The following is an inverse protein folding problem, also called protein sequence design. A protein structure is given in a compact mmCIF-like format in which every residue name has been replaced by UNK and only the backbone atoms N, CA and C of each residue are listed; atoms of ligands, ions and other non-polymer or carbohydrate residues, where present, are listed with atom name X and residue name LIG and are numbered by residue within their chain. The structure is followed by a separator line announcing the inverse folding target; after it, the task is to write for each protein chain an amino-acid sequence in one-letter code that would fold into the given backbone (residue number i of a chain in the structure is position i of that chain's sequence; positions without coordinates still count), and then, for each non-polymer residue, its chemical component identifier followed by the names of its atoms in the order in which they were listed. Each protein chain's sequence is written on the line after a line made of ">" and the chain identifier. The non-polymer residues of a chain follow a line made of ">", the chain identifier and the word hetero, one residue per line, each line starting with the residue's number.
data_IF_808686728572
#
_entry.id   IF_808686728572
#
_cell.length_a   1.000
_cell.length_b   1.000
_cell.length_c   1.000
_cell.angle_alpha   90.00
_cell.angle_beta   90.00
_cell.angle_gamma   90.00
#
_symmetry.space_group_name_H-M   'P 1'
#
loop_
_entity.id
_entity.type
_entity.pdbx_description
1 polymer ?
#
# COMPACT_ATOMS: atom_id res chain seq x y z
N UNK A 1 3.12 -16.00 13.22
CA UNK A 1 2.96 -14.79 12.52
C UNK A 1 3.22 -14.96 11.28
N UNK A 2 3.75 -15.77 10.88
CA UNK A 2 4.02 -15.49 9.02
C UNK A 2 2.76 -16.55 8.43
N UNK A 3 1.95 -17.49 8.91
CA UNK A 3 0.81 -18.42 8.61
C UNK A 3 0.18 -16.97 8.21
N UNK A 4 -0.84 -16.25 9.14
CA UNK A 4 -2.17 -15.72 8.46
C UNK A 4 -2.07 -14.89 7.49
N UNK A 5 -0.77 -13.93 7.28
CA UNK A 5 -0.48 -13.27 5.69
C UNK A 5 -0.20 -13.92 5.02
N UNK A 6 0.53 -15.20 4.74
CA UNK A 6 0.22 -16.66 3.54
C UNK A 6 -0.90 -16.40 3.47
N UNK A 7 -1.18 -16.66 4.56
CA UNK A 7 -3.17 -17.26 3.78
C UNK A 7 -3.77 -16.00 3.15
N UNK A 8 -3.36 -14.70 3.45
CA UNK A 8 -4.32 -13.89 3.12
C UNK A 8 -3.54 -13.15 1.71
N UNK A 9 -2.80 -13.71 1.33
CA UNK A 9 -1.87 -13.70 0.00
C UNK A 9 -2.14 -14.84 -0.62
N UNK A 10 -2.61 -15.46 -0.27
CA UNK A 10 -3.15 -17.06 -0.80
C UNK A 10 -3.70 -16.39 -2.39
N UNK A 11 -2.89 -16.03 -3.26
CA UNK A 11 -3.61 -15.80 -4.80
C UNK A 11 -3.47 -17.08 -5.67
N UNK A 12 -3.80 -18.62 -5.26
CA UNK A 12 -3.70 -19.92 -5.61
C UNK A 12 -5.04 -19.98 -6.12
N UNK A 13 -5.76 -19.44 -6.31
CA UNK A 13 -7.28 -20.10 -6.58
C UNK A 13 -8.31 -18.59 -6.90
N UNK A 14 -7.42 -17.48 -7.37
CA UNK A 14 -8.60 -16.37 -7.28
C UNK A 14 -7.94 -16.02 -9.44
N UNK A 15 -9.09 -16.69 -10.06
CA UNK A 15 -8.54 -15.32 -11.06
C UNK A 15 -9.06 -13.87 -10.42
N UNK A 16 -8.12 -13.10 -10.39
CA UNK A 16 -7.18 -12.28 -9.69
C UNK A 16 -8.97 -10.90 -9.64
N UNK A 17 -9.49 -11.32 -9.48
CA UNK A 17 -10.88 -10.32 -8.74
C UNK A 17 -10.56 -9.34 -7.91
N UNK A 18 -10.88 -8.12 -8.66
CA UNK A 18 -10.70 -6.51 -7.52
C UNK A 18 -11.08 -6.95 -6.06
N UNK A 19 -10.09 -6.17 -5.17
CA UNK A 19 -10.12 -5.92 -3.52
C UNK A 19 -11.73 -5.18 -3.89
N UNK A 20 -12.58 -5.51 -3.05
CA UNK A 20 -14.01 -4.90 -2.61
C UNK A 20 -14.45 -4.35 -1.38
N UNK A 21 -15.37 -3.41 -1.43
CA UNK A 21 -16.06 -3.37 -0.54
C UNK A 21 -15.19 -1.89 0.48
N UNK A 22 -14.14 -2.26 1.25
CA UNK A 22 -13.46 -1.76 2.11
C UNK A 22 -12.47 -1.98 1.94
N UNK A 23 -11.50 -1.24 1.45
CA UNK A 23 -10.17 -1.80 1.34
C UNK A 23 -8.63 -0.77 2.19
N UNK A 24 -7.98 -1.13 2.85
CA UNK A 24 -7.48 -0.63 3.39
C UNK A 24 -6.23 -0.47 2.87
N UNK A 25 -5.24 0.38 3.20
CA UNK A 25 -3.83 0.88 2.36
C UNK A 25 -2.65 1.12 3.38
N UNK A 26 -1.52 0.55 3.14
CA UNK A 26 -1.00 1.29 4.29
C UNK A 26 0.40 0.74 3.28
N UNK A 27 1.92 1.33 3.61
CA UNK A 27 3.17 1.43 3.30
C UNK A 27 4.11 1.39 4.44
N UNK A 28 5.40 -0.03 3.61
CA UNK A 28 6.27 -0.12 4.72
C UNK A 28 7.50 -0.04 4.01
N UNK A 29 8.64 0.70 5.04
CA UNK A 29 9.79 0.92 4.05
C UNK A 29 10.62 -0.52 4.75
N UNK A 30 10.69 -1.51 4.34
CA UNK A 30 11.62 -2.39 4.39
C UNK A 30 13.22 -2.39 3.73
N UNK A 31 14.43 -2.68 5.01
CA UNK A 31 15.78 -2.57 4.81
C UNK A 31 16.25 -2.81 6.03
N UNK A 32 17.64 -2.83 6.35
CA UNK A 32 18.28 -2.58 7.02
C UNK A 32 18.53 -1.37 7.74
N UNK A 33 18.57 -1.01 9.34
CA UNK A 33 18.80 0.26 10.04
C UNK A 33 19.70 1.36 9.31
N UNK A 34 19.09 2.91 9.29
CA UNK A 34 19.90 3.49 8.62
C UNK A 34 21.10 3.37 8.96
N UNK A 35 22.37 3.16 8.24
CA UNK A 35 23.60 3.89 7.96
C UNK A 35 24.17 4.86 8.01
N UNK A 36 24.25 5.82 8.63
CA UNK A 36 25.14 6.91 8.35
C UNK A 36 26.11 6.74 7.69
N UNK A 37 26.49 6.89 6.38
CA UNK A 37 27.80 6.30 5.94
C UNK A 37 28.48 7.70 6.12
N UNK A 38 28.08 8.85 6.64
CA UNK A 38 28.60 10.59 6.45
C UNK A 38 28.12 11.09 7.39
N UNK A 39 28.27 11.00 8.61
CA UNK A 39 27.15 11.98 9.88
C UNK A 39 26.06 12.11 9.40
N UNK A 40 25.74 12.37 8.22
CA UNK A 40 23.78 13.15 7.62
C UNK A 40 22.97 12.18 7.74
N UNK A 41 22.25 12.77 8.55
CA UNK A 41 20.86 12.14 9.27
C UNK A 41 20.60 11.54 7.84
N UNK A 42 20.11 9.91 7.64
CA UNK A 42 19.71 9.19 7.05
C UNK A 42 18.11 8.68 7.92
N UNK A 43 17.25 9.22 7.78
CA UNK A 43 15.89 8.48 8.19
C UNK A 43 15.11 6.75 8.27
N UNK A 44 14.22 6.99 8.83
CA UNK A 44 14.20 5.43 8.71
C UNK A 44 12.98 4.58 8.05
N UNK A 45 12.14 5.21 7.19
CA UNK A 45 11.01 5.43 6.45
C UNK A 45 11.02 6.41 5.47
N UNK A 46 10.00 7.34 5.15
CA UNK A 46 10.20 8.51 3.96
C UNK A 46 11.45 8.86 4.17
N UNK A 47 12.07 9.87 2.63
CA UNK A 47 12.89 9.89 2.34
C UNK A 47 14.36 8.70 2.21
N UNK A 48 14.14 7.85 2.73
CA UNK A 48 15.35 6.95 2.50
C UNK A 48 15.36 5.98 0.90
N UNK A 49 16.81 5.57 0.38
CA UNK A 49 16.81 5.01 -0.41
C UNK A 49 16.01 3.79 -0.43
N UNK A 50 15.40 3.00 0.74
CA UNK A 50 15.02 1.88 1.09
C UNK A 50 13.68 0.98 0.65
N UNK A 51 13.52 0.23 -0.31
CA UNK A 51 12.61 -0.30 -1.41
C UNK A 51 11.44 -0.08 -0.35
N UNK A 52 10.04 0.56 -1.05
CA UNK A 52 8.83 0.47 -0.29
C UNK A 52 8.23 -0.59 -1.26
N UNK A 53 6.92 -1.30 0.09
CA UNK A 53 6.22 -2.19 -0.21
C UNK A 53 4.81 -1.45 0.14
N UNK A 54 4.45 -1.59 -0.98
CA UNK A 54 2.66 -0.58 -0.85
C UNK A 54 1.97 -1.70 -0.72
N UNK A 55 0.82 -1.81 0.33
CA UNK A 55 -0.12 -3.17 0.47
C UNK A 55 -1.85 -2.39 0.72
N UNK A 56 -2.33 -3.69 0.08
CA UNK A 56 -3.88 -3.31 0.01
C UNK A 56 -4.45 -4.12 0.52
N UNK A 57 -5.31 -4.24 1.28
CA UNK A 57 -6.39 -5.37 1.89
C UNK A 57 -7.29 -5.33 1.99
N UNK A 58 -8.27 -6.13 1.70
CA UNK A 58 -9.75 -5.90 1.93
C UNK A 58 -10.24 -6.57 3.08
N UNK A 59 -11.53 -6.18 3.41
CA UNK A 59 -11.89 -6.63 4.42
C UNK A 59 -12.49 -8.54 4.36
N UNK A 60 -12.37 -8.66 3.39
CA UNK A 60 -12.89 -10.44 3.19
C UNK A 60 -11.29 -10.97 3.63
N UNK A 61 -10.39 -10.81 3.44
CA UNK A 61 -9.01 -11.15 3.96
C UNK A 61 -7.59 -11.45 2.66
N UNK A 62 -8.50 -10.90 1.63
CA UNK A 62 -7.43 -10.58 1.05
C UNK A 62 -6.31 -9.86 0.76
N UNK A 63 -5.06 -9.80 0.60
CA UNK A 63 -4.24 -8.89 0.28
C UNK A 63 -3.49 -8.48 -0.81
N UNK A 64 -3.38 -7.51 -1.43
CA UNK A 64 -2.16 -7.49 -2.34
C UNK A 64 -0.58 -6.47 -2.23
N UNK A 65 0.44 -6.50 -2.58
CA UNK A 65 1.54 -5.89 -2.13
C UNK A 65 2.03 -6.01 -2.89
N UNK A 66 3.18 -4.71 -3.58
CA UNK A 66 4.26 -4.35 -4.23
C UNK A 66 5.12 -3.77 -4.11
N UNK A 67 6.41 -4.15 -4.61
CA UNK A 67 7.34 -2.96 -4.02
C UNK A 67 7.14 -1.47 -5.40
N UNK A 68 7.33 -0.38 -4.85
CA UNK A 68 7.43 0.44 -5.45
C UNK A 68 8.60 1.50 -4.76
N UNK A 69 8.99 2.67 -5.70
CA UNK A 69 10.28 3.35 -5.71
C UNK A 69 9.78 4.31 -5.06
N UNK A 70 8.76 5.49 -4.57
CA UNK A 70 8.27 6.49 -3.83
C UNK A 70 6.91 6.45 -3.27
N UNK A 71 6.32 7.04 -2.19
CA UNK A 71 5.16 7.30 -2.08
C UNK A 71 4.05 8.49 -2.31
N UNK A 72 4.62 8.46 -4.24
CA UNK A 72 4.11 9.63 -4.86
C UNK A 72 2.75 9.13 -5.37
N UNK A 73 1.96 9.78 -5.28
CA UNK A 73 0.78 9.45 -5.71
C UNK A 73 0.84 8.93 -7.34
N UNK A 74 1.69 9.66 -8.30
CA UNK A 74 1.84 9.18 -9.94
C UNK A 74 2.12 7.51 -9.81
N UNK A 75 2.86 7.18 -8.34
CA UNK A 75 3.18 5.83 -8.49
C UNK A 75 2.18 5.01 -7.42
N UNK A 76 1.48 5.45 -6.94
CA UNK A 76 0.54 4.77 -6.34
C UNK A 76 -1.01 4.29 -6.57
N UNK A 77 -1.33 5.53 -7.37
CA UNK A 77 -2.62 5.66 -7.86
C UNK A 77 -2.50 4.43 -8.90
N UNK A 78 -1.86 4.09 -10.16
CA UNK A 78 -1.76 3.67 -11.10
C UNK A 78 -1.84 1.98 -10.45
N UNK A 79 -0.70 1.60 -9.60
CA UNK A 79 -1.04 0.19 -8.57
C UNK A 79 -1.94 -0.11 -7.97
N UNK A 80 -2.82 0.73 -7.42
CA UNK A 80 -4.15 1.03 -6.92
C UNK A 80 -5.23 0.31 -7.83
N UNK A 81 -4.94 1.39 -8.77
CA UNK A 81 -5.96 0.95 -9.73
C UNK A 81 -5.69 -0.61 -10.62
N UNK A 82 -4.96 -1.23 -10.38
CA UNK A 82 -4.54 -2.45 -10.83
C UNK A 82 -5.29 -3.52 -9.67
N UNK A 83 -5.71 -3.11 -8.67
CA UNK A 83 -6.09 -4.03 -7.25
C UNK A 83 -7.52 -3.77 -7.12
N UNK A 84 -8.28 -2.24 -7.74
CA UNK A 84 -9.60 -2.25 -7.21
C UNK A 84 -11.07 -1.63 -8.69
N UNK A 85 -11.90 -1.49 -7.89
CA UNK A 85 -12.46 -0.91 -9.00
C UNK A 85 -13.00 0.61 -8.08
N UNK A 86 -12.27 1.72 -8.70
CA UNK A 86 -12.74 2.99 -7.86
C UNK A 86 -13.67 3.18 -7.64
N UNK A 87 -14.88 2.56 -8.53
CA UNK A 87 -15.99 2.99 -8.67
C UNK A 87 -17.20 2.63 -7.31
N UNK A 88 -16.48 1.89 -7.28
CA UNK A 88 -17.32 1.04 -5.92
C UNK A 88 -16.43 0.91 -4.96
N UNK A 89 -15.38 0.70 -4.60
CA UNK A 89 -14.16 0.82 -3.23
C UNK A 89 -14.54 1.95 -2.69
N UNK A 90 -14.71 1.98 -1.11
CA UNK A 90 -14.54 2.69 -0.06
C UNK A 90 -12.94 2.40 -0.17
N UNK A 91 -12.01 3.72 0.03
CA UNK A 91 -10.82 3.68 0.43
C UNK A 91 -10.79 4.19 2.02
N UNK A 92 -9.77 2.81 2.93
CA UNK A 92 -9.61 3.89 4.08
C UNK A 92 -7.71 4.02 4.31
N UNK A 93 -7.21 4.75 4.81
CA UNK A 93 -5.97 5.48 4.50
C UNK A 93 -5.42 6.07 6.24
N UNK A 94 -4.16 5.84 6.67
CA UNK A 94 -3.63 6.57 7.38
C UNK A 94 -3.58 7.86 7.32
N UNK A 95 -3.82 8.93 7.77
CA UNK A 95 -4.24 10.28 7.31
C UNK A 95 -2.55 10.51 6.56
N UNK A 96 -1.68 10.23 5.82
CA UNK A 96 -0.39 10.77 5.22
C UNK A 96 -1.23 11.27 4.39
N UNK A 97 -0.26 12.53 3.70
CA UNK A 97 -0.54 13.80 2.70
C UNK A 97 -0.55 13.30 1.41
N UNK A 98 0.37 12.06 0.82
CA UNK A 98 -0.08 11.36 -0.18
C UNK A 98 -1.48 10.70 -0.07
N UNK A 99 -2.09 10.17 0.79
CA UNK A 99 -3.32 9.75 0.11
C UNK A 99 -4.53 10.69 0.51
N UNK A 100 -4.72 12.09 0.36
CA UNK A 100 -5.77 12.67 0.78
C UNK A 100 -6.21 13.09 -1.40
N UNK A 101 -4.62 12.63 -1.68
CA UNK A 101 -5.08 13.14 -3.39
C UNK A 101 -5.63 11.67 -4.15
N UNK A 102 -5.32 10.35 -3.50
CA UNK A 102 -5.53 9.51 -3.89
C UNK A 102 -7.34 9.44 -3.54
N UNK A 103 -7.51 9.69 -2.34
CA UNK A 103 -9.25 9.09 -2.02
C UNK A 103 -10.27 10.21 -3.03
N UNK A 104 -9.74 11.06 -4.12
CA UNK A 104 -10.13 11.96 -4.46
C UNK A 104 -10.96 11.05 -6.02
N UNK A 105 -10.15 10.26 -6.14
CA UNK A 105 -10.56 9.56 -7.58
C UNK A 105 -11.79 7.89 -7.28
N UNK A 106 -12.09 8.15 -6.07
CA UNK A 106 -12.06 6.97 -5.24
C UNK A 106 -14.33 6.99 -4.54
N UNK A 107 -14.80 6.31 -4.45
CA UNK A 107 -16.39 6.32 -4.44
C UNK A 107 -16.18 7.14 -2.76
N UNK A 108 -15.29 6.58 -2.05
CA UNK A 108 -15.64 7.48 -0.71
C UNK A 108 -14.24 6.71 -0.53
N UNK A 109 -13.39 7.71 1.12
CA UNK A 109 -12.63 7.97 1.35
C UNK A 109 -12.61 8.22 3.00
N UNK A 110 -12.20 7.17 3.50
CA UNK A 110 -11.89 7.40 5.25
C UNK A 110 -10.47 7.66 5.37
N UNK A 111 -10.33 8.47 6.50
CA UNK A 111 -8.92 9.03 7.03
C UNK A 111 -8.41 8.17 8.34
#
# INVERSE_FOLDING_TARGET
>A
MGHAIREMMDDRNAELLPLEDIVEVDEAYVGGAPKSLSGAYNPRGKGTGKPMIFVATSRDGQARARVVSDDKRATLEPVLLEWIDPETTSLMTDGSKSYRGLGKTMADHQL
#
